data_IF_383806745281
#
_entry.id   IF_383806745281
#
_cell.length_a   1.000
_cell.length_b   1.000
_cell.length_c   1.000
_cell.angle_alpha   90.00
_cell.angle_beta   90.00
_cell.angle_gamma   90.00
#
_symmetry.space_group_name_H-M   'P 1'
#
loop_
_entity.id
_entity.type
_entity.pdbx_description
1 polymer ?
#
# COMPACT_ATOMS: atom_id res chain seq x y z
N UNK A 1 -6.25 16.09 31.06
CA UNK A 1 -4.41 15.12 30.54
C UNK A 1 -4.63 13.83 31.05
N UNK A 2 -4.85 13.19 29.86
CA UNK A 2 -4.37 11.72 29.58
C UNK A 2 -3.61 11.58 29.02
N UNK A 3 -2.40 11.16 30.07
CA UNK A 3 -0.92 10.39 29.58
C UNK A 3 -1.47 9.24 28.50
N UNK A 4 -0.50 9.97 27.08
CA UNK A 4 -1.04 8.62 26.20
C UNK A 4 0.51 7.94 26.54
N UNK A 5 0.62 6.70 27.53
CA UNK A 5 1.44 5.83 28.14
C UNK A 5 1.78 5.45 26.04
N UNK A 6 2.67 5.52 25.50
CA UNK A 6 2.92 4.64 24.07
C UNK A 6 3.71 3.39 24.74
N UNK A 7 2.87 2.43 24.90
CA UNK A 7 3.38 1.08 24.96
C UNK A 7 3.60 0.91 23.60
N UNK A 8 5.24 1.12 23.50
CA UNK A 8 5.60 0.28 22.54
C UNK A 8 5.37 -1.18 22.22
N UNK A 9 5.12 -1.62 20.99
CA UNK A 9 4.87 -2.93 20.26
C UNK A 9 6.21 -3.85 20.82
N UNK A 10 5.84 -4.92 21.82
CA UNK A 10 6.96 -6.06 21.58
C UNK A 10 6.60 -6.90 20.43
N UNK A 11 7.47 -6.84 19.47
CA UNK A 11 7.68 -7.79 17.88
C UNK A 11 7.72 -9.13 18.45
N UNK A 12 7.16 -10.05 18.20
CA UNK A 12 7.30 -11.64 18.12
C UNK A 12 7.27 -11.81 16.84
N UNK A 13 7.48 -13.49 17.00
CA UNK A 13 7.53 -14.63 16.05
C UNK A 13 5.92 -14.15 15.27
N UNK A 14 4.73 -14.05 16.46
CA UNK A 14 3.58 -14.38 15.44
C UNK A 14 3.11 -12.95 15.20
N UNK A 15 3.59 -11.95 15.72
CA UNK A 15 3.13 -10.62 15.19
C UNK A 15 3.52 -10.84 13.66
N UNK A 16 2.69 -9.98 12.65
CA UNK A 16 2.07 -9.79 11.50
C UNK A 16 2.93 -8.47 10.78
N UNK A 17 3.17 -8.45 9.90
CA UNK A 17 4.20 -7.82 9.07
C UNK A 17 3.50 -6.39 8.84
N UNK A 18 2.19 -6.17 8.64
CA UNK A 18 1.09 -4.91 8.96
C UNK A 18 0.92 -4.27 9.58
N UNK A 19 0.86 -4.79 11.17
CA UNK A 19 1.41 -4.53 12.08
C UNK A 19 2.54 -3.69 13.02
N UNK A 20 3.27 -4.67 12.40
CA UNK A 20 4.72 -4.02 12.55
C UNK A 20 5.18 -2.53 12.10
N UNK A 21 4.75 -2.43 10.62
CA UNK A 21 4.73 -1.73 10.09
C UNK A 21 3.73 -0.94 10.34
N UNK A 22 2.61 -0.96 10.75
CA UNK A 22 1.79 0.07 11.19
C UNK A 22 2.18 1.12 12.81
N UNK A 23 3.01 0.10 13.37
CA UNK A 23 3.58 0.67 14.65
C UNK A 23 4.84 1.56 14.30
N UNK A 24 5.48 0.92 13.35
CA UNK A 24 6.27 2.02 12.84
C UNK A 24 6.71 1.71 11.42
N UNK A 25 6.18 3.12 10.85
CA UNK A 25 6.19 2.87 9.62
C UNK A 25 8.06 2.47 8.37
N UNK A 26 8.58 2.91 9.10
CA UNK A 26 10.11 2.99 8.84
C UNK A 26 10.59 1.55 8.76
N UNK A 27 10.15 0.68 9.61
CA UNK A 27 9.81 -0.91 9.65
C UNK A 27 10.23 -1.31 7.85
N UNK A 28 8.95 -0.57 7.14
CA UNK A 28 8.36 -0.92 5.73
C UNK A 28 10.00 -1.00 4.77
N UNK A 29 10.88 -0.22 4.75
CA UNK A 29 12.07 -0.40 4.27
C UNK A 29 13.12 -1.41 4.69
N UNK A 30 12.57 -1.99 6.07
CA UNK A 30 13.62 -3.44 6.47
C UNK A 30 12.79 -4.42 5.60
N UNK A 31 11.13 -4.49 5.14
CA UNK A 31 10.60 -5.71 4.40
C UNK A 31 10.86 -5.59 3.25
N UNK A 32 11.28 -3.88 2.65
CA UNK A 32 11.21 -4.08 1.11
C UNK A 32 12.43 -4.57 0.18
N UNK A 33 13.40 -4.26 1.77
CA UNK A 33 14.62 -4.78 1.16
C UNK A 33 15.09 -6.33 1.05
N UNK A 34 14.37 -6.84 1.81
CA UNK A 34 13.76 -8.78 1.74
C UNK A 34 12.81 -9.07 0.77
N UNK A 35 12.48 -8.13 -0.03
CA UNK A 35 11.15 -8.51 -1.09
C UNK A 35 9.98 -9.20 0.14
N UNK A 36 9.56 -9.23 0.89
CA UNK A 36 8.71 -9.12 1.82
C UNK A 36 7.90 -7.57 1.92
N UNK A 37 6.38 -8.30 1.27
CA UNK A 37 5.26 -7.26 0.70
C UNK A 37 4.66 -7.23 2.42
N UNK A 38 4.68 -6.19 2.86
CA UNK A 38 3.91 -5.47 4.06
C UNK A 38 2.59 -4.96 3.68
N UNK A 39 2.03 -4.37 2.70
CA UNK A 39 0.61 -3.80 2.06
C UNK A 39 -0.64 -4.58 1.86
N UNK A 40 -0.83 -5.90 1.36
CA UNK A 40 -1.30 -6.67 1.12
C UNK A 40 -1.34 -8.02 1.82
N UNK A 41 -0.21 -8.47 1.17
CA UNK A 41 0.88 -9.67 2.16
C UNK A 41 1.04 -8.85 3.96
N UNK A 42 0.32 -8.00 4.19
CA UNK A 42 0.67 -7.63 5.62
C UNK A 42 -0.10 -8.19 6.91
N UNK A 43 -1.02 -9.42 6.83
CA UNK A 43 -1.37 -10.47 7.42
C UNK A 43 -0.57 -11.36 8.04
N UNK A 44 0.16 -11.94 7.23
CA UNK A 44 1.19 -13.03 7.44
C UNK A 44 2.01 -12.90 8.98
N UNK A 45 2.32 -13.40 9.55
CA UNK A 45 3.11 -13.80 10.42
C UNK A 45 5.03 -13.56 9.97
N UNK A 46 5.59 -13.26 11.20
CA UNK A 46 6.96 -13.00 10.96
C UNK A 46 7.95 -14.11 10.46
N UNK A 47 7.35 -15.15 11.47
CA UNK A 47 8.11 -16.38 11.78
C UNK A 47 7.28 -17.22 10.04
N UNK A 48 6.79 -16.75 9.34
CA UNK A 48 5.67 -17.71 8.19
C UNK A 48 6.42 -17.15 7.10
N UNK A 49 6.76 -15.66 7.23
CA UNK A 49 7.29 -15.09 5.68
C UNK A 49 8.27 -15.30 6.05
N UNK A 50 9.35 -15.32 7.19
CA UNK A 50 10.91 -15.42 7.11
C UNK A 50 11.21 -16.81 6.66
N UNK A 51 10.20 -17.99 6.82
CA UNK A 51 9.82 -19.19 6.39
C UNK A 51 10.39 -19.20 4.68
N UNK A 52 8.88 -18.66 4.35
CA UNK A 52 8.39 -18.25 2.93
C UNK A 52 9.61 -17.63 2.16
N UNK A 53 10.37 -17.10 2.62
CA UNK A 53 11.31 -15.90 1.99
C UNK A 53 12.42 -16.63 2.33
N UNK A 54 12.96 -17.35 2.88
CA UNK A 54 14.28 -17.99 3.36
C UNK A 54 15.18 -17.10 4.06
N UNK A 55 14.46 -16.04 4.75
CA UNK A 55 15.20 -14.91 5.94
C UNK A 55 15.87 -15.41 6.93
N UNK A 56 16.66 -15.25 7.47
CA UNK A 56 17.16 -15.47 8.89
C UNK A 56 16.22 -14.64 9.83
N UNK A 57 15.08 -15.20 10.56
CA UNK A 57 14.40 -13.90 11.28
C UNK A 57 15.12 -13.74 12.58
N UNK A 58 16.47 -14.44 13.01
CA UNK A 58 17.05 -12.72 14.20
C UNK A 58 18.13 -12.27 13.20
N UNK A 59 18.40 -11.98 12.17
CA UNK A 59 18.69 -11.32 11.40
C UNK A 59 17.85 -9.69 11.06
N UNK A 60 16.47 -10.41 10.60
CA UNK A 60 15.37 -9.36 10.26
C UNK A 60 15.07 -8.95 11.54
N UNK A 61 15.00 -9.31 13.05
CA UNK A 61 14.36 -8.74 14.52
C UNK A 61 15.70 -7.85 14.54
N UNK A 62 16.81 -8.08 14.47
CA UNK A 62 17.93 -6.98 14.54
C UNK A 62 17.88 -6.08 13.66
N UNK A 63 17.60 -5.88 12.62
CA UNK A 63 17.02 -5.02 11.86
C UNK A 63 16.20 -4.12 11.83
N UNK A 64 15.10 -4.51 12.25
CA UNK A 64 13.70 -4.13 12.59
C UNK A 64 14.25 -3.38 13.91
N UNK A 65 14.73 -3.81 15.08
CA UNK A 65 15.29 -2.90 16.24
C UNK A 65 16.17 -2.06 15.97
N UNK A 66 17.13 -1.70 14.93
CA UNK A 66 17.68 -0.93 14.65
C UNK A 66 17.05 0.42 14.08
N UNK A 67 16.19 0.28 13.33
CA UNK A 67 14.72 0.92 12.95
C UNK A 67 14.91 2.25 14.05
N UNK A 68 14.04 1.41 15.25
CA UNK A 68 13.83 2.07 16.55
C UNK A 68 15.02 2.71 17.14
N UNK A 69 16.32 2.76 16.76
CA UNK A 69 17.13 4.32 17.26
C UNK A 69 17.48 5.24 16.41
N UNK A 70 16.68 5.15 15.49
CA UNK A 70 16.74 6.80 14.76
C UNK A 70 15.56 6.98 15.42
N UNK A 71 15.45 8.74 15.73
CA UNK A 71 14.28 9.68 16.21
C UNK A 71 12.97 9.21 14.94
N UNK A 72 12.05 9.28 15.77
CA UNK A 72 10.78 9.51 14.61
C UNK A 72 10.10 10.87 14.51
N UNK A 73 9.94 10.40 13.25
CA UNK A 73 9.46 11.68 12.68
C UNK A 73 7.97 11.55 12.76
N UNK A 74 7.31 12.62 13.66
CA UNK A 74 6.42 12.85 13.93
C UNK A 74 4.80 12.70 12.76
N UNK A 75 5.66 13.03 12.09
CA UNK A 75 4.99 13.09 10.41
C UNK A 75 4.64 11.35 9.95
N UNK A 76 4.84 10.55 10.52
CA UNK A 76 5.17 9.08 9.67
C UNK A 76 4.07 8.24 10.99
N UNK A 77 3.50 8.80 12.29
CA UNK A 77 2.69 7.83 13.21
C UNK A 77 1.20 7.77 12.56
N UNK A 78 1.21 7.25 11.68
CA UNK A 78 0.15 7.34 10.75
C UNK A 78 -1.11 6.26 11.39
N UNK A 79 -1.05 5.19 12.58
CA UNK A 79 -1.39 4.56 13.63
C UNK A 79 -2.43 5.80 14.63
N UNK A 80 -1.73 7.10 15.24
CA UNK A 80 -2.38 7.61 16.00
C UNK A 80 -3.32 8.55 15.22
N UNK A 81 -3.27 8.72 13.77
CA UNK A 81 -4.57 9.51 13.16
C UNK A 81 -6.08 9.37 13.05
N UNK A 82 -6.39 9.90 13.51
CA UNK A 82 -7.87 10.01 13.36
C UNK A 82 -8.46 9.64 12.22
N UNK A 83 -9.41 8.40 12.27
CA UNK A 83 -9.77 8.45 10.78
C UNK A 83 -10.20 8.92 10.07
N UNK A 84 -11.22 10.12 10.07
CA UNK A 84 -11.58 11.20 8.93
C UNK A 84 -10.16 11.81 8.46
N UNK A 85 -9.02 12.28 9.41
CA UNK A 85 -8.01 12.89 8.80
C UNK A 85 -7.09 11.51 8.01
N UNK A 86 -6.84 10.84 8.22
CA UNK A 86 -6.38 9.29 7.62
C UNK A 86 -6.68 9.54 6.07
N UNK A 87 -8.17 9.33 5.80
CA UNK A 87 -8.81 9.26 4.66
C UNK A 87 -9.14 10.33 3.77
N UNK A 88 -8.66 11.57 4.82
CA UNK A 88 -8.73 12.74 3.63
C UNK A 88 -6.96 12.89 3.43
N UNK A 89 -5.60 12.03 3.98
CA UNK A 89 -4.46 12.31 3.76
C UNK A 89 -4.32 10.84 2.56
N UNK A 90 -4.84 10.00 2.45
CA UNK A 90 -4.76 9.49 1.52
C UNK A 90 -5.05 9.51 0.40
N UNK A 91 -6.26 10.81 0.70
CA UNK A 91 -7.26 11.09 -0.90
C UNK A 91 -6.30 12.40 -1.55
N UNK A 92 -5.76 12.76 -0.77
CA UNK A 92 -5.39 14.36 -0.83
C UNK A 92 -3.62 13.88 -1.06
N UNK A 93 -3.11 12.89 -1.11
CA UNK A 93 -2.02 12.22 -1.47
C UNK A 93 -1.58 11.07 -2.63
N UNK A 94 -2.42 10.06 -2.18
CA UNK A 94 -2.31 8.97 -2.94
C UNK A 94 -3.04 8.97 -4.16
N UNK A 95 -4.63 8.99 -3.73
CA UNK A 95 -5.62 9.11 -4.64
C UNK A 95 -4.86 10.00 -5.78
N UNK A 96 -4.28 11.72 -5.32
CA UNK A 96 -4.40 12.59 -6.23
C UNK A 96 -2.76 12.36 -7.28
N UNK A 97 -2.45 11.33 -6.72
CA UNK A 97 -1.23 11.08 -7.02
C UNK A 97 -1.36 10.15 -8.35
N UNK A 98 -2.50 9.02 -8.08
CA UNK A 98 -3.07 8.10 -9.07
C UNK A 98 -3.66 8.78 -10.50
N UNK A 99 -4.49 9.50 -9.73
CA UNK A 99 -5.07 10.38 -10.94
C UNK A 99 -4.51 11.06 -11.68
N UNK A 100 -3.20 11.84 -11.17
CA UNK A 100 -2.40 12.64 -12.19
C UNK A 100 -1.59 11.34 -13.23
N UNK A 101 -1.00 10.32 -12.33
CA UNK A 101 0.07 9.73 -13.32
C UNK A 101 -0.54 8.49 -13.89
N UNK A 102 -1.43 8.08 -13.67
CA UNK A 102 -2.11 6.50 -14.76
C UNK A 102 -1.93 6.54 -15.73
N UNK A 103 -2.95 7.45 -16.41
CA UNK A 103 -3.01 7.64 -17.81
C UNK A 103 -1.25 7.73 -18.45
N UNK A 104 -0.65 8.70 -18.13
CA UNK A 104 0.54 8.73 -18.44
C UNK A 104 1.44 8.04 -18.33
N UNK A 105 1.40 6.77 -17.28
CA UNK A 105 2.21 5.92 -17.00
C UNK A 105 1.68 4.97 -18.03
N UNK A 106 0.14 4.73 -18.45
CA UNK A 106 0.21 3.72 -19.39
C UNK A 106 0.08 4.31 -20.63
N UNK A 107 0.56 5.10 -21.31
CA UNK A 107 0.49 5.97 -22.64
C UNK A 107 2.52 5.33 -22.52
N UNK A 108 3.07 5.55 -21.44
CA UNK A 108 4.49 5.19 -21.43
C UNK A 108 4.55 3.77 -21.82
N UNK A 109 4.32 2.57 -21.19
CA UNK A 109 4.50 1.34 -20.63
C UNK A 109 3.77 1.30 -22.35
N UNK A 110 2.70 1.25 -22.71
CA UNK A 110 2.55 1.22 -24.40
C UNK A 110 3.39 1.36 -25.43
N UNK A 111 4.16 2.85 -25.22
CA UNK A 111 5.26 3.17 -26.29
C UNK A 111 6.29 2.78 -25.81
N UNK A 112 6.91 2.03 -25.14
CA UNK A 112 7.98 1.19 -24.81
C UNK A 112 7.77 -0.42 -25.45
N UNK A 113 6.61 -0.28 -25.05
CA UNK A 113 6.35 -2.11 -25.62
C UNK A 113 6.11 -1.59 -27.35
N UNK A 114 5.42 -0.91 -28.07
CA UNK A 114 5.48 -0.61 -29.46
C UNK A 114 6.56 -0.68 -30.02
N UNK A 115 8.29 0.34 -29.31
CA UNK A 115 9.40 0.69 -29.50
C UNK A 115 10.14 -0.90 -29.22
N UNK A 116 10.34 -0.95 -28.66
CA UNK A 116 11.02 -1.77 -28.17
C UNK A 116 10.40 -3.51 -27.89
N UNK A 117 9.23 -3.98 -28.31
CA UNK A 117 8.69 -5.02 -27.89
C UNK A 117 9.58 -6.23 -28.49
N UNK A 118 10.42 -5.88 -29.79
CA UNK A 118 10.88 -6.67 -30.39
C UNK A 118 12.18 -7.24 -29.92
N UNK A 119 12.79 -6.72 -29.12
CA UNK A 119 13.85 -6.81 -28.70
C UNK A 119 14.11 -6.64 -27.05
N UNK A 120 13.07 -6.14 -26.36
CA UNK A 120 12.33 -6.12 -25.18
C UNK A 120 10.90 -7.02 -24.96
N UNK A 121 10.59 -8.23 -25.33
CA UNK A 121 9.30 -8.84 -25.10
C UNK A 121 8.45 -8.56 -24.10
N UNK A 122 9.20 -8.40 -22.97
CA UNK A 122 9.04 -8.25 -21.48
C UNK A 122 7.84 -7.07 -20.91
N UNK A 123 8.14 -5.83 -21.94
CA UNK A 123 7.32 -4.37 -21.52
C UNK A 123 6.09 -4.62 -22.44
N UNK A 124 5.68 -5.74 -23.60
CA UNK A 124 4.82 -5.60 -24.01
C UNK A 124 3.70 -6.09 -22.84
N UNK A 125 3.99 -7.56 -22.24
CA UNK A 125 2.98 -7.97 -21.00
C UNK A 125 3.19 -6.94 -19.90
N UNK A 126 4.42 -6.11 -19.30
CA UNK A 126 4.22 -4.67 -18.92
C UNK A 126 2.94 -3.99 -18.97
N UNK A 127 2.90 -3.55 -20.34
CA UNK A 127 2.27 -2.51 -20.85
C UNK A 127 0.46 -3.18 -21.09
N UNK A 128 0.59 -4.16 -21.53
CA UNK A 128 -0.93 -5.07 -20.74
C UNK A 128 -1.63 -5.46 -19.23
N UNK A 129 -0.67 -5.41 -18.89
CA UNK A 129 -1.13 -5.27 -17.04
C UNK A 129 -1.45 -4.09 -16.71
N UNK A 130 -0.30 -2.86 -17.12
CA UNK A 130 -0.81 -1.58 -16.40
C UNK A 130 -1.83 -1.04 -17.25
N UNK A 131 -2.02 -1.65 -18.08
CA UNK A 131 -3.32 -1.09 -18.66
C UNK A 131 -4.53 -1.50 -18.21
N UNK A 132 -4.34 -2.76 -17.81
CA UNK A 132 -5.45 -3.50 -16.65
C UNK A 132 -5.67 -2.83 -15.23
N UNK A 133 -4.57 -2.42 -14.81
CA UNK A 133 -4.28 -1.86 -13.39
C UNK A 133 -5.11 -0.35 -13.60
N UNK A 134 -5.05 0.57 -14.71
CA UNK A 134 -5.31 1.70 -14.71
C UNK A 134 -6.72 1.65 -15.53
N UNK A 135 -7.11 0.85 -15.41
CA UNK A 135 -8.70 0.53 -16.01
C UNK A 135 -9.22 0.21 -14.82
N UNK A 136 -8.99 -0.04 -13.40
CA UNK A 136 -9.46 -0.56 -12.39
C UNK A 136 -9.81 0.58 -11.61
N UNK A 137 -8.35 1.35 -11.47
CA UNK A 137 -8.08 2.12 -10.48
C UNK A 137 -9.53 3.05 -10.42
N UNK A 138 -9.89 3.57 -11.32
CA UNK A 138 -10.90 4.71 -11.60
C UNK A 138 -11.81 4.21 -10.97
N UNK A 139 -12.43 3.06 -10.86
CA UNK A 139 -13.84 2.30 -9.97
C UNK A 139 -13.35 2.16 -9.14
N UNK A 140 -12.22 1.66 -8.26
CA UNK A 140 -11.85 1.43 -7.11
C UNK A 140 -11.60 3.11 -6.29
N UNK A 141 -11.17 3.94 -6.70
CA UNK A 141 -11.11 5.12 -5.85
C UNK A 141 -12.06 5.35 -5.47
N UNK A 142 -13.08 5.39 -6.47
CA UNK A 142 -14.38 6.18 -6.44
C UNK A 142 -14.89 5.17 -5.66
N UNK A 143 -15.40 4.31 -5.37
CA UNK A 143 -15.79 3.16 -4.27
C UNK A 143 -15.39 3.92 -2.81
N UNK A 144 -13.67 4.29 -2.78
CA UNK A 144 -13.72 4.86 -1.78
C UNK A 144 -13.85 5.81 -0.87
N UNK A 145 -14.13 7.15 -2.24
CA UNK A 145 -13.91 8.61 -1.64
C UNK A 145 -15.21 8.87 -1.88
N UNK A 146 -16.19 8.21 -2.30
CA UNK A 146 -17.29 8.67 -2.60
C UNK A 146 -18.97 7.90 -1.31
N UNK A 147 -18.19 5.98 -1.43
CA UNK A 147 -18.87 5.34 -0.19
C UNK A 147 -17.97 5.42 0.99
N UNK A 148 -17.26 4.58 1.10
CA UNK A 148 -16.31 3.98 1.83
C UNK A 148 -16.17 4.96 3.03
N UNK A 149 -15.28 6.07 2.69
CA UNK A 149 -14.82 7.10 3.41
C UNK A 149 -15.50 8.18 4.02
N UNK A 150 -16.49 8.32 3.07
CA UNK A 150 -17.88 9.59 3.82
C UNK A 150 -18.79 8.48 5.02
N UNK A 151 -19.03 7.32 5.08
CA UNK A 151 -19.48 6.56 6.08
C UNK A 151 -18.75 6.27 7.02
N UNK A 152 -17.08 6.31 6.95
CA UNK A 152 -16.24 6.55 8.33
C UNK A 152 -16.57 7.47 8.96
N UNK A 153 -16.52 8.72 8.43
CA UNK A 153 -16.39 10.13 8.66
C UNK A 153 -18.16 9.92 9.33
N UNK A 154 -18.78 9.74 9.07
CA UNK A 154 -20.65 10.15 9.61
C UNK A 154 -20.06 8.97 11.14
N UNK A 155 -19.74 7.75 10.79
CA UNK A 155 -19.54 6.80 12.03
C UNK A 155 -18.76 7.64 13.15
N UNK A 156 -17.52 8.31 12.83
CA UNK A 156 -16.50 8.78 13.73
C UNK A 156 -17.35 10.28 14.50
N UNK A 157 -18.07 10.78 13.79
CA UNK A 157 -18.50 11.80 14.20
C UNK A 157 -20.22 11.97 15.30
N UNK A 158 -20.57 10.59 14.59
CA UNK A 158 -21.39 10.33 15.74
C UNK A 158 -21.42 9.89 17.06
N UNK A 159 -20.05 9.47 16.99
CA UNK A 159 -19.52 8.59 18.19
C UNK A 159 -18.65 9.56 18.79
N UNK A 160 -17.96 10.87 18.55
CA UNK A 160 -17.61 12.43 19.39
C UNK A 160 -18.84 13.05 19.49
N UNK A 161 -20.21 12.85 19.12
CA UNK A 161 -21.61 13.69 19.44
C UNK A 161 -21.90 12.82 20.33
N UNK A 162 -21.66 11.33 20.53
CA UNK A 162 -22.77 10.70 21.57
C UNK A 162 -23.49 10.13 20.93
N UNK A 163 -24.01 9.99 19.44
CA UNK A 163 -25.36 9.37 18.79
C UNK A 163 -24.56 8.40 18.20
N UNK A 164 -25.81 7.24 18.13
CA UNK A 164 -25.61 6.33 17.77
C UNK A 164 -25.37 6.41 16.25
N UNK A 165 -24.65 5.34 15.55
CA UNK A 165 -24.08 5.26 14.17
C UNK A 165 -25.18 5.05 13.27
N UNK A 166 -25.85 5.75 12.08
CA UNK A 166 -26.20 5.28 11.40
C UNK A 166 -26.50 3.26 11.03
N UNK A 167 -27.30 2.72 11.02
CA UNK A 167 -27.43 1.31 10.63
C UNK A 167 -26.71 0.91 8.65
N UNK A 168 -27.10 1.62 8.54
CA UNK A 168 -26.46 1.67 6.71
C UNK A 168 -25.21 1.89 6.86
N UNK A 169 -24.41 2.94 7.14
CA UNK A 169 -23.35 3.23 7.19
C UNK A 169 -22.55 2.09 7.94
N UNK A 170 -22.78 1.20 8.73
CA UNK A 170 -21.82 0.16 9.57
C UNK A 170 -22.43 -0.91 8.42
N UNK A 171 -23.27 -1.12 7.74
CA UNK A 171 -23.31 -2.12 6.48
C UNK A 171 -22.44 -2.15 5.90
N UNK A 172 -22.22 -0.54 5.02
CA UNK A 172 -21.36 0.12 3.66
C UNK A 172 -20.02 -0.55 4.33
N UNK A 173 -19.56 -0.21 5.50
CA UNK A 173 -18.07 -0.36 5.95
C UNK A 173 -18.04 -2.00 5.80
N UNK A 174 -18.90 -2.96 6.32
CA UNK A 174 -19.24 -4.89 6.05
C UNK A 174 -19.06 -5.13 5.10
N UNK A 175 -19.67 -4.24 3.91
CA UNK A 175 -20.07 -5.21 2.63
C UNK A 175 -18.83 -4.16 2.02
N UNK A 176 -18.44 -3.40 1.75
CA UNK A 176 -17.21 -2.36 1.24
C UNK A 176 -15.81 -3.15 1.56
N UNK A 177 -15.36 -3.34 2.85
CA UNK A 177 -14.10 -3.71 3.22
C UNK A 177 -13.75 -4.98 2.36
N UNK A 178 -14.56 -6.02 2.54
CA UNK A 178 -14.36 -7.31 2.11
C UNK A 178 -13.95 -7.26 0.35
N UNK A 179 -14.49 -6.48 -0.57
CA UNK A 179 -14.55 -6.39 -1.73
C UNK A 179 -12.92 -5.32 -1.98
N UNK A 180 -12.98 -4.49 -1.42
CA UNK A 180 -11.72 -3.88 -1.55
C UNK A 180 -10.59 -3.87 -1.35
N UNK A 181 -10.38 -5.08 -0.24
CA UNK A 181 -9.14 -6.12 0.02
C UNK A 181 -8.68 -7.11 -0.72
N UNK A 182 -9.77 -7.22 -1.49
CA UNK A 182 -9.29 -8.18 -2.58
C UNK A 182 -9.07 -7.64 -3.98
N UNK A 183 -9.89 -6.21 -4.16
CA UNK A 183 -9.08 -5.44 -5.39
C UNK A 183 -7.71 -5.22 -5.23
N UNK A 184 -7.29 -4.79 -3.37
CA UNK A 184 -6.02 -4.92 -3.85
C UNK A 184 -5.05 -5.68 -3.65
N UNK A 185 -5.40 -6.79 -2.97
CA UNK A 185 -4.74 -8.42 -3.50
C UNK A 185 -4.49 -8.17 -4.81
N UNK A 186 -5.89 -8.30 -5.79
CA UNK A 186 -5.35 -8.63 -7.47
C UNK A 186 -4.53 -7.42 -7.52
N UNK A 187 -4.76 -5.86 -7.55
CA UNK A 187 -3.59 -4.79 -7.39
C UNK A 187 -2.17 -5.13 -7.64
N UNK A 188 -2.25 -5.55 -6.17
CA UNK A 188 -0.93 -5.83 -5.41
C UNK A 188 -0.16 -7.09 -6.74
N UNK A 189 -0.56 -8.26 -6.66
CA UNK A 189 -0.44 -8.98 -7.76
C UNK A 189 0.54 -8.56 -8.91
N UNK A 190 -0.40 -8.21 -9.50
CA UNK A 190 -0.23 -7.26 -10.79
C UNK A 190 0.62 -6.52 -10.93
N UNK A 191 1.43 -5.65 -9.87
CA UNK A 191 2.59 -4.79 -9.89
C UNK A 191 3.35 -5.87 -9.37
N UNK A 192 3.75 -6.59 -8.60
CA UNK A 192 4.64 -8.00 -7.90
C UNK A 192 5.46 -8.25 -9.53
N UNK A 193 4.09 -8.81 -10.48
CA UNK A 193 4.23 -9.35 -11.93
C UNK A 193 5.23 -8.09 -12.76
N UNK A 194 4.89 -6.92 -12.66
CA UNK A 194 5.33 -6.26 -13.35
C UNK A 194 6.93 -5.81 -13.17
N UNK A 195 7.15 -6.14 -11.31
CA UNK A 195 8.32 -5.77 -11.05
C UNK A 195 9.09 -6.98 -11.18
N UNK A 196 8.61 -8.06 -11.48
CA UNK A 196 9.22 -9.38 -11.82
C UNK A 196 9.69 -9.13 -12.79
N UNK A 197 9.00 -8.79 -14.06
CA UNK A 197 9.00 -8.48 -15.62
C UNK A 197 10.12 -7.55 -16.03
N UNK A 198 10.08 -6.40 -15.06
CA UNK A 198 10.86 -5.60 -15.86
C UNK A 198 12.64 -5.55 -14.70
N UNK A 199 13.15 -7.20 -14.12
CA UNK A 199 13.53 -7.77 -13.03
C UNK A 199 13.92 -6.40 -12.33
N UNK A 200 13.05 -5.87 -11.64
CA UNK A 200 13.70 -4.86 -10.41
C UNK A 200 13.36 -3.46 -11.26
N UNK A 201 13.41 -3.30 -11.97
CA UNK A 201 13.27 -2.26 -13.11
C UNK A 201 14.93 -2.21 -13.33
N UNK A 202 15.82 -2.92 -13.45
CA UNK A 202 17.25 -2.99 -13.92
C UNK A 202 16.91 -2.29 -15.56
N UNK A 203 17.54 -1.04 -15.89
CA UNK A 203 17.34 -0.21 -16.92
C UNK A 203 18.60 -1.14 -18.15
N UNK A 204 18.28 -1.95 -19.03
CA UNK A 204 19.15 -2.20 -20.12
C UNK A 204 20.02 -1.17 -20.58
N UNK A 205 21.16 -1.64 -21.32
CA UNK A 205 22.41 -1.06 -22.17
C UNK A 205 22.09 -0.19 -23.56
N UNK A 206 20.63 -1.02 -24.02
CA UNK A 206 20.29 -0.64 -25.68
C UNK A 206 18.86 0.00 -25.44
N UNK A 207 18.35 0.93 -24.50
CA UNK A 207 16.97 1.37 -24.23
C UNK A 207 17.05 2.91 -24.67
N UNK A 208 16.15 3.37 -25.07
CA UNK A 208 16.22 4.97 -24.63
C UNK A 208 15.92 5.62 -23.85
N UNK A 209 15.61 6.68 -23.71
CA UNK A 209 15.77 7.65 -22.56
C UNK A 209 14.10 7.09 -21.90
N UNK A 210 12.91 7.12 -22.94
CA UNK A 210 11.58 7.26 -22.75
C UNK A 210 11.66 5.62 -22.18
N UNK A 211 12.19 4.76 -22.33
CA UNK A 211 12.18 3.50 -21.34
C UNK A 211 12.30 3.80 -20.05
N UNK A 212 14.17 4.48 -20.07
CA UNK A 212 14.39 4.55 -18.34
C UNK A 212 13.03 5.48 -18.01
N UNK A 213 12.28 5.89 -18.11
CA UNK A 213 11.56 7.05 -17.71
C UNK A 213 10.11 6.45 -17.14
N UNK A 214 10.21 5.51 -18.12
CA UNK A 214 8.93 4.27 -17.90
C UNK A 214 9.15 3.62 -16.90
N UNK A 215 10.49 2.52 -16.73
CA UNK A 215 10.83 1.81 -15.87
C UNK A 215 10.81 2.71 -14.04
N UNK A 216 11.38 3.79 -13.87
CA UNK A 216 11.18 5.32 -13.12
C UNK A 216 9.93 5.11 -12.35
N UNK A 217 8.97 5.53 -13.77
CA UNK A 217 7.55 5.77 -13.36
C UNK A 217 6.93 4.85 -12.28
N UNK A 218 7.23 3.23 -13.21
CA UNK A 218 6.26 2.37 -12.76
C UNK A 218 6.94 1.75 -11.53
N UNK A 219 8.07 2.16 -11.37
CA UNK A 219 9.12 1.96 -9.66
C UNK A 219 7.71 2.50 -8.62
N UNK A 220 8.03 4.32 -9.19
CA UNK A 220 7.60 5.52 -8.14
C UNK A 220 6.30 5.48 -7.77
N UNK A 221 5.11 4.69 -9.12
CA UNK A 221 3.72 4.21 -9.08
C UNK A 221 3.54 3.27 -7.77
N UNK A 222 4.55 2.05 -7.69
CA UNK A 222 4.55 0.50 -7.07
C UNK A 222 5.16 1.01 -5.10
N UNK A 223 6.21 2.32 -5.09
CA UNK A 223 6.20 2.43 -4.07
C UNK A 223 5.60 3.67 -3.26
N UNK A 224 4.58 4.23 -3.97
CA UNK A 224 3.52 5.10 -3.42
C UNK A 224 1.66 4.15 -3.76
N UNK A 225 2.23 3.09 -3.93
CA UNK A 225 0.78 2.40 -3.51
C UNK A 225 1.00 2.01 -2.98
N UNK A 226 2.17 1.10 -2.24
CA UNK A 226 3.01 -0.34 -1.00
C UNK A 226 2.44 0.80 0.02
N UNK A 227 2.27 2.18 0.08
CA UNK A 227 2.37 2.94 1.11
C UNK A 227 0.71 2.81 1.26
N UNK A 228 -0.03 3.34 -0.18
CA UNK A 228 -1.24 3.63 0.51
C UNK A 228 -1.89 2.63 0.73
N UNK A 229 -1.70 1.76 0.10
CA UNK A 229 -2.52 0.02 0.51
C UNK A 229 -2.05 -0.14 1.69
N UNK A 230 -0.96 -0.01 2.10
CA UNK A 230 -0.66 -0.15 3.62
C UNK A 230 -1.77 0.18 4.42
N UNK A 231 -1.49 1.90 4.45
CA UNK A 231 -2.19 2.46 5.33
C UNK A 231 -3.57 2.11 5.44
N UNK A 232 -4.55 1.63 4.59
CA UNK A 232 -5.80 1.51 4.36
C UNK A 232 -5.91 0.08 4.76
N UNK A 233 -5.09 -1.14 4.24
CA UNK A 233 -5.22 -2.79 4.97
C UNK A 233 -4.99 -2.81 6.45
N UNK A 234 -4.02 -2.02 6.70
CA UNK A 234 -3.11 -2.57 7.81
C UNK A 234 -3.32 -0.92 8.78
N UNK A 235 -4.16 0.14 8.83
CA UNK A 235 -4.75 0.87 10.13
C UNK A 235 -6.09 1.53 9.38
N UNK A 236 -6.53 1.89 8.48
CA UNK A 236 -7.69 2.58 8.18
C UNK A 236 -8.76 1.31 8.46
N UNK A 237 -9.05 -0.09 7.69
CA UNK A 237 -9.45 -0.76 7.44
C UNK A 237 -9.59 -1.04 8.39
N UNK A 238 -9.19 -1.80 9.58
CA UNK A 238 -8.81 -2.91 10.28
C UNK A 238 -9.66 -1.68 11.37
N UNK A 239 -9.61 -0.69 11.93
CA UNK A 239 -9.90 0.18 12.73
C UNK A 239 -11.54 0.38 12.32
N UNK A 240 -11.38 0.90 11.11
CA UNK A 240 -13.14 1.03 10.95
C UNK A 240 -13.94 -0.23 11.01
N UNK A 241 -13.82 -1.69 10.95
CA UNK A 241 -14.19 -2.28 10.87
C UNK A 241 -14.48 -3.21 12.38
N UNK A 242 -14.03 -2.30 12.96
CA UNK A 242 -14.15 -2.22 15.07
C UNK A 242 -14.77 -0.88 15.44
N UNK A 243 -15.41 -0.08 14.94
CA UNK A 243 -16.58 0.87 14.89
C UNK A 243 -17.80 0.68 15.52
#
# INVERSE_FOLDING_TARGET
>A
MIASTNEQLIVTSDTTVGVIVADDFRTAGVFEKHGIDFCCGGRISLADICRQKGVDPALLLQELSAVKNTPVDRSHNYSDWALPFLADYIVNTHHSYLNQNLEQIAAYTSKIAEVHGGHHPEVIEIAAIFAGIATDMAAHLREEEEVLFPAIKRIDNAGKSGNTPEIADLATIKDTLAKLDQEHQAIGDAVHSIRHLANGYVIPGDVCNTFVVTYHKLQEFEDDLHKHVHLENNILFPKAALM
#
